data_IF_505896544050
#
_entry.id   IF_505896544050
#
_cell.length_a   1.000
_cell.length_b   1.000
_cell.length_c   1.000
_cell.angle_alpha   90.00
_cell.angle_beta   90.00
_cell.angle_gamma   90.00
#
_symmetry.space_group_name_H-M   'P 1'
#
loop_
_entity.id
_entity.type
_entity.pdbx_description
1 polymer ?
#
# COMPACT_ATOMS: atom_id res chain seq x y z
N UNK A 1 -49.73 -13.98 -34.40
CA UNK A 1 -49.82 -12.69 -33.42
C UNK A 1 -49.12 -13.50 -32.30
N UNK A 2 -47.93 -13.51 -31.95
CA UNK A 2 -47.11 -14.09 -31.03
C UNK A 2 -47.35 -13.50 -29.96
N UNK A 3 -47.75 -14.21 -28.68
CA UNK A 3 -47.85 -13.48 -27.32
C UNK A 3 -46.70 -13.81 -26.68
N UNK A 4 -46.45 -12.68 -26.44
CA UNK A 4 -45.23 -11.51 -25.51
C UNK A 4 -45.35 -12.34 -23.95
N UNK A 5 -44.52 -13.24 -23.22
CA UNK A 5 -44.15 -13.51 -21.77
C UNK A 5 -43.23 -12.49 -21.25
N UNK A 6 -43.41 -11.87 -20.58
CA UNK A 6 -42.68 -10.86 -19.45
C UNK A 6 -42.27 -11.77 -18.41
N UNK A 7 -41.08 -12.34 -18.15
CA UNK A 7 -40.23 -12.82 -17.15
C UNK A 7 -40.78 -11.72 -16.08
N UNK A 8 -41.06 -12.08 -14.51
CA UNK A 8 -40.61 -11.17 -13.64
C UNK A 8 -39.84 -11.83 -12.49
N UNK A 9 -38.74 -11.22 -12.56
CA UNK A 9 -37.67 -11.92 -11.66
C UNK A 9 -37.84 -11.54 -10.64
N UNK A 10 -38.54 -11.78 -9.22
CA UNK A 10 -38.43 -11.50 -7.75
C UNK A 10 -37.48 -12.09 -7.40
N UNK A 11 -36.29 -10.87 -6.51
CA UNK A 11 -34.88 -10.96 -5.99
C UNK A 11 -35.88 -11.03 -5.10
N UNK A 12 -35.71 -12.45 -4.14
CA UNK A 12 -36.43 -12.25 -2.27
C UNK A 12 -34.67 -12.03 -2.05
N UNK A 13 -34.67 -10.53 -1.21
CA UNK A 13 -33.82 -10.57 -0.84
C UNK A 13 -34.09 -10.34 0.91
N UNK A 14 -33.64 -11.69 1.23
CA UNK A 14 -34.26 -11.77 2.97
C UNK A 14 -33.11 -10.88 4.06
N UNK A 15 -33.48 -9.83 4.36
CA UNK A 15 -32.72 -9.18 5.19
C UNK A 15 -32.90 -10.35 6.57
N UNK A 16 -31.67 -11.06 6.85
CA UNK A 16 -31.76 -11.48 8.30
C UNK A 16 -31.33 -10.22 9.10
N UNK A 17 -31.84 -9.99 10.07
CA UNK A 17 -30.95 -8.59 11.13
C UNK A 17 -30.48 -9.51 11.85
N UNK A 18 -29.05 -9.50 11.62
CA UNK A 18 -27.69 -9.86 12.79
C UNK A 18 -27.62 -8.46 13.44
N UNK A 19 -28.29 -8.29 14.81
CA UNK A 19 -27.90 -7.51 15.74
C UNK A 19 -26.15 -8.03 16.03
N UNK A 20 -25.21 -7.31 15.86
CA UNK A 20 -23.98 -7.68 16.35
C UNK A 20 -23.26 -6.06 16.21
N UNK A 21 -22.73 -5.59 16.85
CA UNK A 21 -21.81 -3.96 17.45
C UNK A 21 -21.96 -3.60 16.23
N UNK A 22 -22.65 -1.79 16.51
CA UNK A 22 -21.83 -0.53 15.59
C UNK A 22 -20.54 -0.95 16.39
N UNK A 23 -19.47 -1.89 15.25
CA UNK A 23 -18.06 -1.48 15.65
C UNK A 23 -18.20 0.18 14.81
N UNK A 24 -17.36 1.24 15.17
CA UNK A 24 -16.92 2.47 14.66
C UNK A 24 -16.72 1.69 13.56
N UNK A 25 -17.43 2.38 12.25
CA UNK A 25 -16.49 2.15 10.86
C UNK A 25 -15.31 2.17 10.91
N UNK A 26 -14.38 1.34 10.97
CA UNK A 26 -13.20 1.81 10.52
C UNK A 26 -12.56 2.16 8.79
N UNK A 27 -12.26 3.11 8.27
CA UNK A 27 -11.61 3.22 7.02
C UNK A 27 -10.05 2.00 6.42
N UNK A 28 -10.08 1.13 5.99
CA UNK A 28 -9.20 0.58 5.83
C UNK A 28 -8.44 0.72 4.52
N UNK A 29 -7.60 1.30 4.29
CA UNK A 29 -6.67 2.11 3.31
C UNK A 29 -5.44 0.56 2.74
N UNK A 30 -5.68 -0.07 2.21
CA UNK A 30 -4.66 -1.05 1.64
C UNK A 30 -3.58 -0.81 0.81
N UNK A 31 -2.09 -0.70 0.84
CA UNK A 31 -0.43 -0.60 0.33
C UNK A 31 0.01 -2.02 0.13
N UNK A 32 0.16 -2.12 -1.18
CA UNK A 32 0.76 -3.11 -2.01
C UNK A 32 1.20 -2.63 -2.91
N UNK A 33 2.90 -3.49 -3.27
CA UNK A 33 3.29 -2.73 -4.99
C UNK A 33 2.13 -3.14 -5.77
N UNK A 34 1.63 -4.84 -6.15
CA UNK A 34 0.58 -4.60 -7.05
C UNK A 34 -0.93 -4.05 -6.48
N UNK A 35 -1.19 -3.42 -5.98
CA UNK A 35 -2.40 -2.79 -5.52
C UNK A 35 -2.71 -1.45 -6.82
N UNK A 36 -4.01 -1.22 -6.40
CA UNK A 36 -4.31 0.64 -6.38
C UNK A 36 -3.34 1.44 -5.81
N UNK A 37 -2.93 1.29 -4.48
CA UNK A 37 -2.04 1.99 -3.97
C UNK A 37 -1.19 1.38 -3.73
N UNK A 38 -0.15 2.34 -4.13
CA UNK A 38 1.23 1.81 -4.66
C UNK A 38 2.37 1.99 -3.51
N UNK A 39 2.39 2.72 -2.92
CA UNK A 39 3.48 3.52 -1.81
C UNK A 39 2.49 4.06 -0.64
N UNK A 40 3.43 4.29 0.17
CA UNK A 40 3.61 5.27 1.41
C UNK A 40 2.81 6.75 0.96
N UNK A 41 3.38 7.72 0.23
CA UNK A 41 2.65 8.36 -0.50
C UNK A 41 1.61 8.73 -1.38
N UNK A 42 1.31 7.98 -2.08
CA UNK A 42 0.12 7.96 -2.78
C UNK A 42 -0.62 7.40 -1.46
N UNK A 43 -0.53 6.56 -0.64
CA UNK A 43 -1.35 6.32 0.22
C UNK A 43 -1.84 7.99 1.53
N UNK A 44 -1.08 8.86 1.75
CA UNK A 44 -0.76 9.66 2.45
C UNK A 44 -1.59 10.47 1.40
N UNK A 45 -1.06 10.82 0.32
CA UNK A 45 -1.69 11.98 -0.88
C UNK A 45 -3.24 11.15 -0.80
N UNK A 46 -4.00 9.87 -1.05
CA UNK A 46 -5.49 9.79 -0.83
C UNK A 46 -6.38 9.90 0.33
N UNK A 47 -5.30 10.03 1.39
CA UNK A 47 -5.92 10.23 2.63
C UNK A 47 -5.89 11.81 2.38
N UNK A 48 -5.45 12.95 2.23
CA UNK A 48 -5.21 14.30 2.10
C UNK A 48 -6.79 14.53 1.60
N UNK A 49 -7.19 13.62 0.42
CA UNK A 49 -8.28 13.94 -0.39
C UNK A 49 -9.55 13.45 -0.03
N UNK A 50 -9.18 12.69 0.99
CA UNK A 50 -10.76 11.99 1.78
C UNK A 50 -10.99 12.64 2.96
N UNK A 51 -9.75 13.29 3.75
CA UNK A 51 -10.14 13.76 5.27
C UNK A 51 -10.78 13.07 6.07
N UNK A 52 -10.91 11.30 5.94
CA UNK A 52 -11.78 10.75 6.47
C UNK A 52 -11.86 11.31 8.03
N UNK A 53 -13.14 11.31 8.85
CA UNK A 53 -13.83 11.48 9.72
C UNK A 53 -13.84 10.41 10.86
N UNK A 54 -13.73 8.84 10.57
CA UNK A 54 -13.65 7.78 11.03
C UNK A 54 -12.55 7.44 11.01
N UNK A 55 -11.53 6.56 12.44
CA UNK A 55 -10.24 6.13 12.48
C UNK A 55 -10.05 5.42 11.54
N UNK A 56 -8.55 5.06 11.03
CA UNK A 56 -8.27 5.41 9.63
C UNK A 56 -7.26 4.54 9.49
N UNK A 57 -6.99 2.70 9.35
CA UNK A 57 -5.55 2.31 8.94
C UNK A 57 -5.39 2.40 7.65
N UNK A 58 -3.83 2.36 7.36
CA UNK A 58 -2.84 2.13 6.30
C UNK A 58 -2.60 0.75 6.53
N UNK A 59 -2.52 0.07 5.96
CA UNK A 59 -2.28 -1.57 6.10
C UNK A 59 -1.43 -1.53 5.04
N UNK A 60 -0.08 -1.61 5.23
CA UNK A 60 0.81 -2.32 4.11
C UNK A 60 1.31 -3.85 4.28
N UNK A 61 0.80 -4.11 2.93
CA UNK A 61 1.71 -5.40 2.59
C UNK A 61 2.64 -5.63 2.44
N UNK A 62 3.22 -6.96 2.61
CA UNK A 62 4.60 -7.44 2.15
C UNK A 62 5.24 -7.00 1.09
N UNK A 63 6.48 -6.78 0.90
CA UNK A 63 7.37 -5.95 -0.07
C UNK A 63 7.82 -5.03 0.02
N UNK A 64 8.83 -4.17 -0.91
CA UNK A 64 9.23 -3.33 -0.90
C UNK A 64 9.22 -2.13 -1.65
N UNK A 65 9.07 -1.47 -0.53
CA UNK A 65 8.72 0.21 -1.33
C UNK A 65 9.69 1.28 -1.44
N UNK A 66 10.11 1.23 -2.35
CA UNK A 66 11.71 2.03 -2.89
C UNK A 66 10.84 3.84 -3.01
N UNK A 67 11.52 4.80 -2.06
CA UNK A 67 11.36 5.56 -1.87
C UNK A 67 12.62 6.66 -2.57
N UNK A 68 12.35 7.75 -3.24
CA UNK A 68 13.69 8.68 -4.00
C UNK A 68 13.61 9.57 -2.84
N UNK A 69 12.60 10.08 -2.40
CA UNK A 69 12.85 11.40 -1.59
C UNK A 69 11.74 11.01 -0.01
N UNK A 70 12.25 11.87 1.02
CA UNK A 70 11.67 11.42 2.18
C UNK A 70 10.07 11.49 2.19
N UNK A 71 9.74 10.66 2.81
CA UNK A 71 8.06 10.59 3.10
C UNK A 71 7.25 11.49 4.24
N UNK A 72 7.01 12.55 3.79
CA UNK A 72 6.94 13.79 4.77
C UNK A 72 5.43 14.04 5.42
N UNK A 73 5.49 14.09 6.24
CA UNK A 73 4.10 14.03 6.98
C UNK A 73 3.90 15.74 7.48
N UNK A 74 2.58 16.18 7.64
CA UNK A 74 2.49 17.66 7.46
C UNK A 74 1.43 17.67 8.65
N UNK A 75 0.69 18.55 9.03
CA UNK A 75 -0.43 18.55 9.72
C UNK A 75 -1.52 18.45 9.02
N UNK A 76 -1.59 18.77 8.11
CA UNK A 76 -2.89 18.05 6.97
C UNK A 76 -2.99 16.48 7.26
N UNK A 77 -1.77 15.79 7.23
CA UNK A 77 -1.65 13.98 7.41
C UNK A 77 -2.39 14.06 8.85
N UNK A 78 -2.64 14.50 9.72
CA UNK A 78 -3.07 14.29 11.32
C UNK A 78 -4.63 13.78 11.68
N UNK A 79 -4.15 12.71 11.93
CA UNK A 79 -5.66 12.35 12.72
C UNK A 79 -6.73 13.09 13.80
N UNK A 80 -7.76 12.98 14.60
CA UNK A 80 -7.60 13.22 15.92
C UNK A 80 -7.62 11.98 16.95
N UNK A 81 -8.30 12.70 18.51
CA UNK A 81 -8.44 11.53 19.45
C UNK A 81 -9.66 10.48 19.00
N UNK A 82 -10.85 10.85 17.99
CA UNK A 82 -11.96 10.37 17.96
C UNK A 82 -11.46 9.01 16.74
N UNK A 83 -10.48 9.99 15.66
CA UNK A 83 -9.95 9.44 14.07
C UNK A 83 -8.68 9.44 13.66
N UNK A 84 -8.05 8.41 14.98
CA UNK A 84 -6.66 8.55 14.62
C UNK A 84 -6.53 7.91 13.16
N UNK A 85 -5.21 8.15 12.94
CA UNK A 85 -4.61 7.69 11.28
C UNK A 85 -3.39 7.14 11.42
N UNK A 86 -3.35 5.21 11.41
CA UNK A 86 -2.54 4.37 11.86
C UNK A 86 -1.82 3.95 10.44
N UNK A 87 -0.68 3.66 10.44
CA UNK A 87 0.12 3.14 9.15
C UNK A 87 0.74 1.77 9.80
N UNK A 88 0.50 0.78 9.83
CA UNK A 88 1.29 -0.42 10.25
C UNK A 88 1.27 -0.98 9.62
N UNK A 89 2.11 -2.62 9.11
CA UNK A 89 2.45 -4.08 8.52
C UNK A 89 1.09 -4.35 8.42
N UNK A 90 0.76 -5.35 7.43
CA UNK A 90 -0.23 -6.26 7.41
C UNK A 90 0.36 -7.47 8.50
N UNK A 91 -0.99 -7.72 9.38
CA UNK A 91 -0.41 -9.18 10.18
C UNK A 91 0.64 -10.38 9.43
N UNK A 92 1.58 -10.60 10.60
CA UNK A 92 2.35 -11.11 9.83
C UNK A 92 3.19 -10.68 8.73
N UNK A 93 3.04 -9.47 7.81
CA UNK A 93 3.88 -9.22 7.30
C UNK A 93 5.54 -8.47 7.16
N UNK A 94 6.39 -8.26 6.71
CA UNK A 94 7.32 -7.23 6.88
C UNK A 94 7.98 -6.64 6.29
N UNK A 95 7.03 -5.91 5.54
CA UNK A 95 7.09 -4.59 4.67
C UNK A 95 8.73 -3.70 4.63
N UNK A 96 9.83 -3.95 3.95
CA UNK A 96 10.51 -2.74 3.75
C UNK A 96 10.29 -1.40 2.62
N UNK A 97 10.36 -0.35 3.95
CA UNK A 97 10.89 0.65 2.71
C UNK A 97 12.12 1.42 3.03
N UNK A 98 12.62 1.67 1.34
CA UNK A 98 14.07 1.34 1.09
C UNK A 98 14.17 2.49 0.60
N UNK A 99 15.16 3.36 0.88
CA UNK A 99 16.07 4.50 -0.16
C UNK A 99 16.98 3.88 -0.83
N UNK A 100 17.16 2.68 -1.01
CA UNK A 100 18.17 2.16 -1.59
C UNK A 100 17.68 2.27 -3.33
N UNK A 101 18.62 1.92 -4.01
CA UNK A 101 18.76 1.61 -5.23
C UNK A 101 19.34 0.04 -5.82
N UNK A 102 18.15 -0.77 -6.44
CA UNK A 102 19.05 -2.36 -6.44
C UNK A 102 19.70 -1.97 -7.94
N UNK A 103 21.07 -3.00 -7.83
CA UNK A 103 22.13 -3.03 -8.44
C UNK A 103 21.43 -4.22 -9.64
N UNK A 104 21.61 -3.99 -10.61
CA UNK A 104 21.45 -5.31 -11.36
C UNK A 104 22.87 -5.36 -12.58
N UNK A 105 22.15 -6.59 -13.28
CA UNK A 105 23.68 -7.05 -14.54
C UNK A 105 24.66 -7.33 -14.03
N UNK A 106 25.08 -7.72 -12.57
CA UNK A 106 26.80 -7.80 -12.46
C UNK A 106 27.08 -8.96 -13.18
N UNK A 107 28.56 -9.15 -13.92
CA UNK A 107 28.95 -9.95 -14.97
C UNK A 107 30.42 -10.55 -14.09
N UNK A 108 30.26 -11.77 -14.49
CA UNK A 108 31.50 -12.38 -13.93
C UNK A 108 32.82 -12.52 -14.91
N UNK A 109 34.13 -11.58 -14.27
CA UNK A 109 34.88 -11.50 -14.75
C UNK A 109 36.22 -12.70 -14.89
N UNK A 110 36.93 -12.52 -15.93
CA UNK A 110 38.30 -13.33 -16.01
C UNK A 110 39.01 -13.94 -14.68
N UNK A 111 39.14 -13.05 -13.52
CA UNK A 111 39.76 -12.94 -12.09
C UNK A 111 38.73 -13.93 -11.50
N UNK A 112 37.87 -13.88 -11.45
CA UNK A 112 36.53 -14.62 -10.74
C UNK A 112 35.88 -13.49 -10.05
N UNK A 113 36.36 -12.37 -9.96
CA UNK A 113 35.19 -11.24 -9.51
C UNK A 113 33.94 -10.56 -10.47
N UNK A 114 32.91 -9.99 -9.74
CA UNK A 114 31.95 -9.34 -10.13
C UNK A 114 32.35 -7.90 -10.37
N UNK A 115 31.55 -7.84 -11.28
CA UNK A 115 31.77 -6.00 -11.95
C UNK A 115 30.09 -5.61 -12.54
N UNK A 116 29.95 -4.63 -12.33
CA UNK A 116 28.99 -3.91 -12.90
C UNK A 116 28.79 -2.40 -13.42
N UNK A 117 28.92 -1.98 -14.01
CA UNK A 117 28.72 -0.50 -14.20
C UNK A 117 27.75 0.65 -13.55
N UNK A 118 27.83 1.37 -12.77
CA UNK A 118 26.81 2.20 -12.50
C UNK A 118 26.61 3.61 -12.76
N UNK A 119 25.45 4.55 -12.81
CA UNK A 119 26.07 6.10 -12.87
C UNK A 119 26.81 6.35 -12.16
N UNK A 120 28.30 7.16 -12.76
CA UNK A 120 29.42 8.17 -12.11
C UNK A 120 28.95 8.89 -11.06
N UNK A 121 27.58 9.67 -11.08
CA UNK A 121 26.85 10.67 -10.09
C UNK A 121 26.03 9.78 -9.16
N UNK A 122 25.60 8.89 -9.40
CA UNK A 122 25.56 7.76 -8.01
C UNK A 122 26.55 7.82 -6.71
N UNK A 123 26.71 8.25 -5.88
CA UNK A 123 27.28 8.05 -4.79
C UNK A 123 27.17 7.12 -4.05
N UNK A 124 27.38 6.03 -3.64
CA UNK A 124 26.92 5.53 -2.11
C UNK A 124 28.37 5.30 -1.30
N UNK A 125 27.81 4.94 -0.14
CA UNK A 125 29.14 4.54 0.29
C UNK A 125 28.84 2.67 1.56
N UNK A 126 27.72 2.58 1.24
CA UNK A 126 26.88 0.96 1.56
C UNK A 126 26.32 0.26 0.27
N UNK A 127 26.70 -1.10 0.03
CA UNK A 127 26.12 -1.98 -0.60
C UNK A 127 26.35 -2.94 0.06
N UNK A 128 24.80 -3.73 0.04
CA UNK A 128 24.15 -4.68 1.09
C UNK A 128 23.89 -5.73 -0.39
N UNK A 129 24.41 -7.09 0.30
CA UNK A 129 24.18 -8.31 -0.83
C UNK A 129 22.78 -9.40 0.34
N UNK A 130 22.05 -9.26 -0.54
CA UNK A 130 20.95 -10.23 0.32
C UNK A 130 20.51 -10.17 1.58
N UNK A 131 20.48 -8.70 2.01
CA UNK A 131 20.20 -8.18 3.01
C UNK A 131 20.71 -8.79 4.49
#
# INVERSE_FOLDING_TARGET
MKKSQTFLFAVVVTISALTGSQADAELILEVSPEGSVRSLSAARDELRKRQPQEPTRVVIQAGTYFITEPLVFTPEDSGTASAPITYEAAPGSRPVISGGKPITGFKLESDGTWSVNVDPNWKFEQLWVNG
#
